data_IF_700361082925
#
_entry.id   IF_700361082925
#
_cell.length_a   1.000
_cell.length_b   1.000
_cell.length_c   1.000
_cell.angle_alpha   90.00
_cell.angle_beta   90.00
_cell.angle_gamma   90.00
#
_symmetry.space_group_name_H-M   'P 1'
#
loop_
_entity.id
_entity.type
_entity.pdbx_description
1 polymer ?
#
# COMPACT_ATOMS: atom_id res chain seq x y z
N UNK A 1 -2.51 -5.43 -11.09
CA UNK A 1 -1.93 -4.46 -12.46
C UNK A 1 -1.45 -3.33 -12.51
N UNK A 2 0.08 -3.56 -13.56
CA UNK A 2 0.89 -2.82 -13.56
C UNK A 2 1.00 -1.88 -15.02
N UNK A 3 1.24 -0.56 -14.95
CA UNK A 3 1.78 0.38 -15.74
C UNK A 3 3.04 0.89 -15.77
N UNK A 4 3.83 1.24 -16.99
CA UNK A 4 5.16 1.45 -16.43
C UNK A 4 5.22 2.51 -17.50
N UNK A 5 5.91 3.71 -17.85
CA UNK A 5 5.55 5.14 -18.45
C UNK A 5 7.21 4.84 -18.66
N UNK A 6 7.84 4.73 -19.97
CA UNK A 6 9.02 5.34 -20.52
C UNK A 6 9.23 5.77 -21.71
N UNK A 7 10.10 6.41 -22.43
CA UNK A 7 10.42 6.82 -23.55
C UNK A 7 10.87 5.95 -25.05
N UNK A 8 10.08 6.12 -25.73
CA UNK A 8 10.56 5.13 -27.15
C UNK A 8 11.83 5.46 -27.45
N UNK A 9 13.17 4.57 -27.46
CA UNK A 9 14.60 4.89 -27.87
C UNK A 9 14.74 4.50 -29.54
N UNK A 10 13.72 4.21 -29.87
CA UNK A 10 14.15 3.72 -31.40
C UNK A 10 12.63 3.55 -32.27
N UNK A 11 12.31 4.12 -33.33
CA UNK A 11 11.42 3.41 -34.06
C UNK A 11 10.82 2.37 -33.87
N UNK A 12 9.87 2.12 -33.73
CA UNK A 12 8.95 0.01 -33.70
C UNK A 12 8.08 0.36 -34.23
N UNK A 13 7.40 -0.94 -34.80
CA UNK A 13 5.70 -1.17 -34.53
C UNK A 13 5.60 -2.38 -33.65
N UNK A 14 4.13 -2.40 -32.70
CA UNK A 14 4.01 -3.73 -31.93
C UNK A 14 2.43 -3.46 -32.20
N UNK A 15 1.79 -4.60 -33.00
CA UNK A 15 0.55 -5.39 -33.23
C UNK A 15 0.52 -4.03 -34.41
N UNK A 16 -0.75 -3.18 -34.17
CA UNK A 16 -1.07 -1.80 -34.89
C UNK A 16 -0.44 -0.56 -34.31
N UNK A 17 0.24 -0.31 -33.41
CA UNK A 17 0.56 0.84 -32.63
C UNK A 17 1.93 1.42 -33.36
N UNK A 18 2.12 2.36 -34.22
CA UNK A 18 3.57 2.64 -34.83
C UNK A 18 4.17 3.93 -33.60
N UNK A 19 5.20 3.78 -33.29
CA UNK A 19 6.02 4.01 -32.42
C UNK A 19 7.13 4.62 -32.89
N UNK A 20 7.34 5.83 -32.55
CA UNK A 20 8.60 6.96 -33.39
C UNK A 20 9.28 6.84 -32.05
N UNK A 21 10.61 6.84 -32.65
CA UNK A 21 11.80 7.24 -31.50
C UNK A 21 11.28 8.64 -31.01
N UNK A 22 11.29 9.08 -29.23
CA UNK A 22 11.17 9.86 -28.46
C UNK A 22 9.54 9.73 -28.07
N UNK A 23 8.65 8.76 -28.93
CA UNK A 23 7.29 8.84 -28.03
C UNK A 23 7.66 8.11 -27.01
N UNK A 24 6.43 8.61 -25.98
CA UNK A 24 6.54 8.40 -24.75
C UNK A 24 5.42 6.57 -24.87
N UNK A 25 5.69 5.71 -24.24
CA UNK A 25 5.37 4.42 -24.34
C UNK A 25 4.53 4.14 -22.93
N UNK A 26 3.52 3.45 -22.65
CA UNK A 26 3.15 2.55 -21.86
C UNK A 26 2.95 1.46 -22.36
N UNK A 27 3.62 0.41 -21.23
CA UNK A 27 3.46 -1.04 -21.04
C UNK A 27 2.35 -1.38 -20.04
N UNK A 28 1.60 -1.82 -20.28
CA UNK A 28 0.54 -2.93 -19.39
C UNK A 28 0.69 -4.63 -19.00
N UNK A 29 1.13 -4.45 -17.77
CA UNK A 29 1.27 -5.73 -17.67
C UNK A 29 2.09 -6.49 -18.43
N UNK A 30 3.53 -5.61 -18.54
CA UNK A 30 4.41 -6.10 -19.66
C UNK A 30 4.61 -5.93 -21.01
N UNK A 31 3.51 -5.25 -21.77
CA UNK A 31 3.07 -5.55 -22.42
C UNK A 31 2.89 -4.13 -22.96
N UNK A 32 3.13 -3.03 -24.72
CA UNK A 32 3.39 -1.91 -24.87
C UNK A 32 2.09 -1.69 -25.45
N UNK A 33 1.42 -1.22 -24.93
CA UNK A 33 -0.13 -0.78 -25.16
C UNK A 33 -0.89 0.58 -25.28
N UNK A 34 -0.04 1.67 -25.16
CA UNK A 34 -0.12 2.91 -25.66
C UNK A 34 1.54 3.64 -25.99
N UNK A 35 0.91 4.54 -27.28
CA UNK A 35 2.18 5.32 -27.39
C UNK A 35 1.54 6.41 -28.01
N UNK A 36 1.87 7.61 -27.08
CA UNK A 36 1.89 9.40 -27.75
C UNK A 36 3.00 10.33 -27.53
N UNK A 37 2.82 11.16 -28.49
CA UNK A 37 4.08 12.16 -28.28
C UNK A 37 3.95 12.82 -26.95
N UNK A 38 2.88 12.88 -26.33
CA UNK A 38 3.13 14.04 -25.52
C UNK A 38 2.82 13.19 -23.94
N UNK A 39 3.34 13.24 -23.10
CA UNK A 39 3.42 12.77 -21.59
C UNK A 39 2.15 12.60 -21.09
N UNK A 40 1.95 14.06 -21.16
CA UNK A 40 0.42 14.13 -19.86
C UNK A 40 -0.77 13.62 -20.61
N UNK A 41 -0.66 13.73 -21.83
CA UNK A 41 -1.69 13.24 -23.08
C UNK A 41 -1.87 11.22 -22.66
N UNK A 42 -0.45 10.71 -22.61
CA UNK A 42 -0.40 9.14 -22.20
C UNK A 42 -0.98 9.08 -20.98
N UNK A 43 -0.49 9.64 -19.99
CA UNK A 43 -0.71 9.56 -18.00
C UNK A 43 -2.31 9.55 -18.56
N UNK A 44 -2.80 10.84 -19.21
CA UNK A 44 -4.72 10.85 -19.53
C UNK A 44 -5.08 9.36 -19.86
N UNK A 45 -4.62 9.09 -20.89
CA UNK A 45 -5.64 8.03 -21.45
C UNK A 45 -5.19 6.86 -20.85
N UNK A 46 -4.21 6.52 -20.28
CA UNK A 46 -3.78 5.34 -20.18
C UNK A 46 -4.45 5.04 -18.90
N UNK A 47 -4.66 6.19 -17.65
CA UNK A 47 -5.96 6.09 -16.84
C UNK A 47 -7.03 5.82 -16.87
N UNK A 48 -7.46 6.89 -17.90
CA UNK A 48 -8.87 6.74 -18.01
C UNK A 48 -9.54 5.37 -19.16
N UNK A 49 -8.22 4.39 -19.62
CA UNK A 49 -8.77 3.11 -19.97
C UNK A 49 -8.77 1.84 -18.91
N UNK A 50 -7.44 2.39 -18.05
CA UNK A 50 -7.00 0.81 -17.07
C UNK A 50 -7.88 1.41 -15.27
N UNK A 51 -8.33 2.99 -14.58
CA UNK A 51 -8.79 2.46 -14.01
C UNK A 51 -10.48 2.37 -14.20
N UNK A 52 -11.08 1.23 -13.36
CA UNK A 52 -12.39 0.72 -13.14
C UNK A 52 -13.36 0.98 -12.25
N UNK A 53 -14.68 0.55 -12.17
CA UNK A 53 -15.44 1.20 -11.41
C UNK A 53 -14.74 0.24 -9.95
N UNK A 54 -14.09 -0.80 -10.12
CA UNK A 54 -14.03 -1.94 -9.03
C UNK A 54 -12.50 -1.36 -8.72
N UNK A 55 -11.50 -0.39 -9.47
CA UNK A 55 -10.32 0.04 -9.11
C UNK A 55 -10.73 0.55 -7.31
N UNK A 56 -9.33 0.32 -6.53
CA UNK A 56 -9.54 0.54 -5.05
C UNK A 56 -8.60 1.96 -4.49
N UNK A 57 -7.15 1.63 -5.19
CA UNK A 57 -6.06 1.52 -4.64
C UNK A 57 -4.97 2.39 -6.34
N UNK A 58 -4.73 3.33 -5.99
CA UNK A 58 -3.53 3.79 -7.20
C UNK A 58 -2.11 3.92 -5.89
N UNK A 59 -1.20 3.10 -6.48
CA UNK A 59 0.31 3.37 -6.19
C UNK A 59 0.72 3.89 -7.60
N UNK A 60 1.76 5.21 -7.24
CA UNK A 60 2.32 5.77 -8.14
C UNK A 60 4.10 5.83 -7.79
N UNK A 61 4.79 4.83 -8.25
CA UNK A 61 6.22 5.69 -8.02
C UNK A 61 7.02 6.09 -8.94
N UNK A 62 7.18 7.55 -8.80
CA UNK A 62 7.76 8.81 -9.67
C UNK A 62 8.97 8.70 -9.95
N UNK A 63 9.30 8.95 -10.83
CA UNK A 63 10.98 8.40 -11.60
C UNK A 63 11.28 9.86 -11.50
N UNK A 64 12.64 9.94 -11.89
CA UNK A 64 13.75 10.87 -11.24
C UNK A 64 13.07 12.26 -12.57
N UNK A 65 12.72 12.06 -13.93
CA UNK A 65 11.86 12.66 -14.51
C UNK A 65 10.80 13.09 -14.74
N UNK A 66 10.07 13.05 -13.46
CA UNK A 66 8.73 13.32 -12.41
C UNK A 66 8.13 14.60 -13.32
N UNK A 67 7.11 15.12 -13.80
CA UNK A 67 6.33 15.73 -14.37
C UNK A 67 4.93 16.55 -13.30
N UNK A 68 5.30 17.72 -12.96
CA UNK A 68 3.86 18.30 -11.82
C UNK A 68 2.40 18.19 -12.26
N UNK A 69 2.62 18.83 -13.52
CA UNK A 69 1.25 18.64 -14.61
C UNK A 69 0.63 16.76 -14.77
N UNK A 70 1.33 16.18 -15.06
CA UNK A 70 1.26 14.31 -14.91
C UNK A 70 0.45 14.37 -13.81
N UNK A 71 1.31 14.82 -12.37
CA UNK A 71 1.14 14.72 -10.85
C UNK A 71 -0.49 15.05 -10.66
N UNK A 72 -1.21 16.08 -11.55
CA UNK A 72 -2.30 16.94 -11.28
C UNK A 72 -3.35 15.83 -11.79
N UNK A 73 -2.78 15.09 -12.67
CA UNK A 73 -3.80 14.39 -13.81
C UNK A 73 -4.13 12.98 -13.28
N UNK A 74 -2.88 12.42 -12.52
CA UNK A 74 -3.10 11.51 -11.86
C UNK A 74 -4.04 11.36 -10.33
N UNK A 75 -3.61 12.82 -9.63
CA UNK A 75 -4.53 13.06 -9.09
C UNK A 75 -6.03 13.01 -9.08
N UNK A 76 -6.23 14.06 -10.15
CA UNK A 76 -7.73 14.32 -10.65
C UNK A 76 -8.58 12.69 -11.18
N UNK A 77 -7.69 12.30 -12.21
CA UNK A 77 -8.31 10.74 -13.09
C UNK A 77 -8.44 9.89 -11.67
N UNK A 78 -7.96 10.18 -10.40
CA UNK A 78 -7.98 8.81 -8.91
C UNK A 78 -8.59 9.88 -8.08
N UNK A 79 -9.15 10.83 -8.09
CA UNK A 79 -9.60 11.49 -7.04
C UNK A 79 -10.83 10.65 -6.17
N UNK A 80 -11.08 9.58 -6.39
CA UNK A 80 -12.08 8.35 -5.54
C UNK A 80 -11.68 7.59 -5.24
N UNK A 81 -10.24 7.25 -5.28
CA UNK A 81 -9.78 6.08 -4.74
C UNK A 81 -8.22 6.45 -3.69
N UNK A 82 -7.92 5.19 -3.20
CA UNK A 82 -6.87 5.65 -2.20
C UNK A 82 -5.28 6.14 -2.96
N UNK A 83 -4.86 6.63 -2.82
CA UNK A 83 -3.29 7.30 -3.26
C UNK A 83 -2.37 7.30 -2.60
N UNK A 84 -1.11 6.46 -3.33
CA UNK A 84 0.23 6.13 -2.82
C UNK A 84 1.17 6.91 -3.63
N UNK A 85 1.64 7.78 -3.42
CA UNK A 85 2.90 8.23 -3.78
C UNK A 85 3.88 8.22 -3.14
N UNK A 86 5.02 7.55 -4.30
CA UNK A 86 6.85 7.16 -3.74
C UNK A 86 7.44 7.87 -4.38
N UNK A 87 8.32 8.49 -4.24
CA UNK A 87 9.82 9.23 -5.11
C UNK A 87 10.58 7.51 -5.01
N UNK A 88 10.16 7.24 -6.31
CA UNK A 88 11.16 6.13 -6.69
C UNK A 88 12.23 6.27 -7.29
N UNK A 89 12.61 7.58 -7.36
CA UNK A 89 13.76 7.82 -8.44
C UNK A 89 14.40 7.57 -9.42
N UNK A 90 13.81 6.76 -9.48
CA UNK A 90 14.19 5.51 -10.82
C UNK A 90 14.48 5.99 -12.03
N UNK A 91 15.83 5.72 -12.92
CA UNK A 91 16.21 5.87 -14.14
C UNK A 91 15.35 5.14 -15.09
N UNK A 92 14.92 5.74 -16.39
CA UNK A 92 14.56 5.31 -17.56
C UNK A 92 12.83 4.95 -17.89
N UNK A 93 12.06 5.26 -16.35
CA UNK A 93 10.88 5.46 -16.23
C UNK A 93 10.25 6.85 -15.35
N UNK A 94 9.24 7.24 -16.07
CA UNK A 94 9.06 8.83 -15.73
C UNK A 94 7.80 7.96 -14.67
N UNK A 95 7.28 6.98 -15.11
CA UNK A 95 6.02 6.14 -13.49
C UNK A 95 6.23 4.98 -13.81
N UNK A 96 5.97 4.55 -12.35
CA UNK A 96 5.60 3.19 -12.37
C UNK A 96 4.36 3.20 -11.59
N UNK A 97 2.97 2.72 -11.88
CA UNK A 97 1.64 2.87 -11.61
C UNK A 97 1.17 1.28 -11.39
N UNK A 98 0.59 1.15 -10.05
CA UNK A 98 -0.16 0.12 -9.48
C UNK A 98 -1.43 0.55 -9.06
N UNK A 99 -2.68 -0.41 -10.06
CA UNK A 99 -4.09 -0.24 -9.59
C UNK A 99 -4.38 -1.84 -9.20
N UNK A 100 -5.22 -1.79 -8.14
CA UNK A 100 -5.45 -2.71 -7.30
C UNK A 100 -6.91 -2.17 -7.46
N UNK A 101 -7.39 -3.42 -8.00
CA UNK A 101 -9.23 -3.92 -7.87
C UNK A 101 -10.09 -4.52 -6.81
N UNK A 102 -10.86 -4.16 -6.33
CA UNK A 102 -11.78 -5.10 -5.31
C UNK A 102 -11.65 -6.70 -5.54
N UNK A 103 -10.89 -7.07 -4.45
CA UNK A 103 -10.99 -8.41 -4.66
C UNK A 103 -12.89 -8.99 -4.44
N UNK A 104 -13.54 -9.65 -5.61
CA UNK A 104 -14.75 -9.88 -5.59
C UNK A 104 -15.21 -11.45 -4.59
N UNK A 105 -14.51 -11.75 -3.99
CA UNK A 105 -14.11 -12.94 -2.95
C UNK A 105 -13.96 -12.07 -1.78
N UNK A 106 -13.76 -10.72 -1.42
CA UNK A 106 -13.18 -10.21 -0.36
C UNK A 106 -14.39 -10.70 0.82
N UNK A 107 -13.88 -10.80 1.50
CA UNK A 107 -15.06 -10.28 3.26
C UNK A 107 -15.52 -9.52 3.20
N UNK A 108 -16.82 -8.98 3.53
CA UNK A 108 -17.71 -7.64 3.50
C UNK A 108 -16.76 -7.10 5.05
N UNK A 109 -16.50 -7.92 5.82
CA UNK A 109 -16.63 -7.45 7.09
C UNK A 109 -15.12 -7.82 7.34
N UNK A 110 -14.02 -6.88 7.73
CA UNK A 110 -12.80 -7.23 8.69
C UNK A 110 -12.99 -7.13 10.13
N UNK A 111 -11.79 -7.62 11.10
CA UNK A 111 -11.30 -7.68 12.37
C UNK A 111 -10.16 -6.92 12.35
N UNK A 112 -10.89 -6.21 13.72
CA UNK A 112 -9.51 -5.33 13.99
C UNK A 112 -9.40 -5.57 15.66
N UNK A 113 -7.95 -5.83 16.11
CA UNK A 113 -8.27 -6.25 17.37
C UNK A 113 -6.66 -5.65 17.80
N UNK A 114 -6.57 -6.04 18.50
CA UNK A 114 -5.01 -5.56 19.74
C UNK A 114 -3.83 -6.75 19.75
N UNK A 115 -2.46 -6.37 19.98
CA UNK A 115 -1.63 -7.47 20.03
C UNK A 115 -2.09 -8.33 21.60
N UNK A 116 -2.85 -7.67 22.30
CA UNK A 116 -3.33 -8.64 23.83
C UNK A 116 -4.42 -9.50 23.38
N UNK A 117 -4.53 -10.10 21.97
CA UNK A 117 -5.45 -11.18 21.39
C UNK A 117 -4.33 -12.79 21.18
N UNK A 118 -3.27 -12.37 21.21
CA UNK A 118 -2.23 -13.24 21.29
C UNK A 118 -1.60 -13.88 19.98
N UNK A 119 -2.40 -13.65 18.99
CA UNK A 119 -2.46 -13.44 17.75
C UNK A 119 -1.35 -12.97 17.23
N UNK A 120 -0.41 -13.70 16.27
CA UNK A 120 0.84 -13.14 15.60
C UNK A 120 0.15 -12.83 13.92
N UNK A 121 1.36 -12.09 13.18
CA UNK A 121 1.00 -11.38 11.63
C UNK A 121 1.07 -12.66 11.18
N UNK A 122 1.93 -13.75 11.27
CA UNK A 122 1.65 -14.96 10.20
C UNK A 122 0.57 -15.72 9.83
N UNK A 123 -0.35 -15.85 11.62
CA UNK A 123 -1.40 -16.67 11.41
C UNK A 123 -2.62 -15.79 10.54
N UNK A 124 -2.23 -14.35 10.78
CA UNK A 124 -3.92 -13.72 10.44
C UNK A 124 -3.19 -13.22 8.67
N UNK A 125 -2.09 -13.34 8.44
CA UNK A 125 -1.56 -13.17 7.02
C UNK A 125 -2.64 -13.14 5.65
N UNK A 126 -3.22 -14.22 5.86
CA UNK A 126 -4.58 -14.73 4.92
C UNK A 126 -5.65 -14.13 5.83
N UNK A 127 -6.31 -13.80 6.60
CA UNK A 127 -7.43 -13.62 7.42
C UNK A 127 -7.96 -12.21 7.20
N UNK A 128 -9.38 -11.94 7.28
CA UNK A 128 -9.56 -10.73 7.71
C UNK A 128 -9.77 -9.64 9.03
N UNK A 129 -8.35 -9.82 9.33
CA UNK A 129 -7.62 -9.85 10.80
C UNK A 129 -6.64 -9.03 10.07
N UNK A 130 -6.56 -7.36 11.63
CA UNK A 130 -5.54 -6.77 11.61
C UNK A 130 -5.24 -6.33 12.67
N UNK A 131 -3.83 -6.20 13.04
CA UNK A 131 -3.77 -6.46 14.69
C UNK A 131 -3.02 -5.18 15.03
N UNK A 132 -3.13 -4.44 15.91
CA UNK A 132 -2.78 -3.14 16.41
C UNK A 132 -1.76 -3.51 17.44
N UNK A 133 -0.50 -3.31 17.26
CA UNK A 133 0.55 -3.71 18.41
C UNK A 133 0.72 -2.42 19.75
N UNK A 134 0.40 -3.31 21.05
CA UNK A 134 0.87 -2.40 22.02
C UNK A 134 2.81 -2.02 22.02
N UNK A 135 2.89 -0.85 22.19
CA UNK A 135 4.42 -0.74 23.03
C UNK A 135 4.79 -1.43 24.02
N UNK A 136 5.93 -2.37 23.96
CA UNK A 136 6.23 -2.74 24.74
C UNK A 136 7.55 -2.16 25.00
N UNK A 137 8.55 -1.76 26.64
CA UNK A 137 9.62 -1.14 27.11
C UNK A 137 10.21 -2.33 27.14
N UNK A 138 11.29 -2.62 26.49
CA UNK A 138 12.49 -3.68 26.44
C UNK A 138 14.14 -2.86 26.55
N UNK A 139 14.15 -3.26 27.75
CA UNK A 139 15.63 -2.48 27.31
C UNK A 139 16.51 -1.10 27.49
N UNK A 140 15.26 -0.27 28.35
CA UNK A 140 15.47 0.91 27.72
C UNK A 140 14.49 2.31 26.08
N UNK A 141 14.17 1.10 25.66
CA UNK A 141 13.75 0.74 24.26
C UNK A 141 11.90 0.76 24.20
N UNK A 142 11.79 1.58 23.21
CA UNK A 142 10.11 1.01 22.93
C UNK A 142 10.11 0.10 21.40
N UNK A 143 9.16 -0.64 21.87
CA UNK A 143 8.96 -1.91 20.48
C UNK A 143 7.61 -2.63 20.45
N UNK A 144 7.42 -2.46 19.08
CA UNK A 144 6.06 -2.41 18.95
C UNK A 144 5.79 -4.42 18.88
N UNK A 145 5.17 -5.01 19.93
CA UNK A 145 4.90 -6.17 20.36
C UNK A 145 4.22 -6.82 19.29
N UNK A 146 5.05 -8.03 19.37
CA UNK A 146 4.76 -9.45 17.93
C UNK A 146 5.55 -8.35 16.92
N UNK A 147 5.61 -7.46 16.72
CA UNK A 147 5.95 -6.86 15.10
C UNK A 147 7.76 -6.28 14.92
N UNK A 148 7.97 -5.71 16.36
CA UNK A 148 9.72 -5.51 16.15
C UNK A 148 10.07 -6.82 17.52
N UNK A 149 9.82 -7.21 18.59
CA UNK A 149 10.15 -7.90 19.34
C UNK A 149 9.54 -9.11 19.51
N UNK A 150 9.83 -10.40 19.61
CA UNK A 150 9.06 -11.48 19.66
C UNK A 150 8.61 -11.66 20.94
N UNK A 151 7.96 -12.69 21.14
CA UNK A 151 7.36 -13.09 22.71
C UNK A 151 8.54 -14.27 23.36
N UNK A 152 9.26 -14.69 22.52
CA UNK A 152 10.34 -15.62 23.21
C UNK A 152 11.32 -14.43 23.96
N UNK A 153 11.59 -13.01 23.08
CA UNK A 153 12.50 -12.74 23.47
C UNK A 153 12.51 -11.66 24.53
N UNK A 154 11.04 -11.49 24.95
CA UNK A 154 10.07 -10.63 25.91
C UNK A 154 10.20 -12.09 27.15
N UNK A 155 9.91 -13.35 27.11
CA UNK A 155 10.22 -14.42 27.97
C UNK A 155 11.12 -14.00 28.58
N UNK A 156 12.07 -14.44 27.56
CA UNK A 156 13.75 -15.06 28.11
C UNK A 156 14.12 -13.90 29.28
N UNK A 157 13.82 -12.33 28.91
CA UNK A 157 14.57 -11.50 29.10
C UNK A 157 13.54 -11.47 31.01
N UNK A 158 12.44 -11.87 30.92
CA UNK A 158 11.48 -11.79 32.27
C UNK A 158 12.37 -13.05 33.14
N UNK A 159 12.42 -13.84 32.32
CA UNK A 159 12.77 -15.32 33.29
C UNK A 159 14.51 -14.89 33.60
N UNK A 160 14.98 -14.12 33.07
CA UNK A 160 16.77 -13.68 33.74
C UNK A 160 16.58 -12.41 34.48
N UNK A 161 15.91 -11.53 34.19
CA UNK A 161 16.05 -10.61 35.43
C UNK A 161 14.45 -10.80 36.57
N UNK A 162 13.44 -11.42 36.48
CA UNK A 162 12.69 -11.22 36.93
C UNK A 162 12.13 -10.17 37.23
N UNK A 163 12.14 -9.04 36.16
CA UNK A 163 11.38 -8.07 36.27
C UNK A 163 10.46 -8.26 35.42
N UNK A 164 9.00 -7.41 35.93
CA UNK A 164 7.89 -7.23 34.49
C UNK A 164 8.61 -6.41 33.53
N UNK A 165 7.43 -6.74 32.33
CA UNK A 165 8.15 -5.42 31.59
C UNK A 165 6.84 -4.53 31.62
N UNK A 166 7.06 -3.23 31.06
CA UNK A 166 6.07 -2.32 30.88
C UNK A 166 5.75 -1.95 29.47
N UNK A 167 3.96 -2.12 29.46
CA UNK A 167 3.86 -2.11 28.37
C UNK A 167 2.52 -0.83 28.66
N UNK A 168 2.27 -0.04 26.97
CA UNK A 168 1.56 0.44 26.86
C UNK A 168 0.42 0.69 25.82
N UNK A 169 -1.09 0.81 26.01
CA UNK A 169 -1.94 0.76 25.01
C UNK A 169 -1.26 1.34 23.45
N UNK A 170 -1.51 0.58 22.62
CA UNK A 170 -1.47 1.84 21.14
C UNK A 170 -2.47 2.96 21.01
N UNK A 171 -1.40 4.30 20.70
CA UNK A 171 -2.24 5.14 20.66
C UNK A 171 -3.47 5.29 19.47
N UNK A 172 -4.35 6.29 19.95
CA UNK A 172 -5.86 6.29 19.55
C UNK A 172 -5.09 6.34 17.44
N UNK A 173 -4.27 7.18 17.25
CA UNK A 173 -3.98 7.18 15.45
C UNK A 173 -3.32 5.80 15.67
N UNK A 174 -3.18 5.31 16.20
CA UNK A 174 -2.52 3.75 15.35
C UNK A 174 -4.01 3.35 15.05
N UNK A 175 -4.69 3.34 15.61
CA UNK A 175 -5.99 2.71 15.88
C UNK A 175 -6.46 3.21 14.06
N UNK A 176 -6.68 4.69 14.30
CA UNK A 176 -6.94 5.25 13.16
C UNK A 176 -6.11 5.19 11.98
N UNK A 177 -4.95 4.80 11.62
CA UNK A 177 -4.18 4.41 10.54
C UNK A 177 -4.72 2.40 10.07
N UNK A 178 -4.89 1.88 10.76
CA UNK A 178 -5.51 0.55 10.84
C UNK A 178 -7.18 0.46 10.30
N UNK A 179 -7.83 1.66 11.09
CA UNK A 179 -9.07 1.77 10.02
C UNK A 179 -8.70 1.95 8.60
N UNK A 180 -8.05 3.08 8.61
CA UNK A 180 -7.94 3.72 7.09
C UNK A 180 -7.58 2.44 6.26
N UNK A 181 -6.43 1.54 6.74
CA UNK A 181 -5.51 0.83 5.95
C UNK A 181 -6.97 -0.40 5.48
N UNK A 182 -7.84 -0.65 6.57
CA UNK A 182 -8.75 -1.95 6.08
C UNK A 182 -9.76 -1.44 5.03
N UNK A 183 -10.27 0.05 5.44
CA UNK A 183 -11.04 0.46 4.58
C UNK A 183 -10.62 0.48 2.81
N UNK A 184 -9.00 1.25 3.14
CA UNK A 184 -8.41 1.20 1.40
C UNK A 184 -8.23 -0.15 0.66
N UNK A 185 -8.26 -1.15 1.39
CA UNK A 185 -8.37 -2.77 1.22
C UNK A 185 -9.74 -3.15 0.90
N UNK A 186 -10.55 -1.96 0.65
CA UNK A 186 -11.81 -2.30 0.30
C UNK A 186 -13.29 -2.97 1.55
N UNK A 187 -13.00 -3.17 2.71
CA UNK A 187 -13.31 -3.83 3.50
C UNK A 187 -14.90 -2.54 4.08
N UNK A 188 -16.08 -3.54 4.18
CA UNK A 188 -17.01 -2.17 4.47
C UNK A 188 -17.47 -2.02 5.88
N UNK A 189 -17.14 -3.11 6.80
CA UNK A 189 -17.72 -2.92 7.53
C UNK A 189 -16.28 -3.64 8.65
N UNK A 190 -16.06 -3.02 10.02
CA UNK A 190 -14.73 -3.28 10.82
C UNK A 190 -15.62 -3.56 12.19
N UNK A 191 -15.63 -5.12 12.63
CA UNK A 191 -15.06 -5.52 13.98
C UNK A 191 -14.29 -5.20 14.86
N UNK A 192 -14.34 -4.07 15.81
CA UNK A 192 -13.25 -3.71 16.73
C UNK A 192 -13.02 -4.60 17.74
N UNK A 193 -12.19 -5.44 18.32
CA UNK A 193 -12.47 -6.30 19.40
C UNK A 193 -11.01 -5.71 20.06
N UNK A 194 -10.85 -4.97 20.74
CA UNK A 194 -9.71 -4.45 21.28
C UNK A 194 -9.66 -5.18 22.77
N UNK A 195 -8.58 -5.21 23.86
CA UNK A 195 -8.57 -5.08 25.15
C UNK A 195 -9.78 -4.53 25.73
N UNK A 196 -10.76 -5.04 27.10
CA UNK A 196 -11.52 -4.22 27.47
C UNK A 196 -10.54 -3.05 28.13
N UNK A 197 -11.67 -1.92 28.16
CA UNK A 197 -10.74 -0.82 29.09
C UNK A 197 -10.83 -0.52 30.64
N UNK A 198 -11.52 -1.75 30.69
CA UNK A 198 -11.66 -2.17 32.85
C UNK A 198 -9.75 -2.91 32.74
N UNK A 199 -9.44 -3.63 31.71
CA UNK A 199 -8.44 -4.41 32.05
C UNK A 199 -7.02 -4.02 31.24
N UNK A 200 -6.87 -2.54 31.12
CA UNK A 200 -5.90 -1.86 30.41
C UNK A 200 -5.44 -0.53 31.28
#
# INVERSE_FOLDING_TARGET
FSIKITKAVRDTKVDALEIKQGNYIALVNGKIKYAESDLQTLVSVVLDQNITKDTMTITVAEGSEKDEQCKKIIEEKSKNLYKTFIDGNQENYYYYIYLENKNPNMPEIAILTDSTSDLVPEEVMNLPVSIVPLKVEFKGNLYKDIFEISRSQVWEEILKTNTGLKTSQPAPQDFLKAYKRLFQKGYKKILSIPLSSKLS
#
